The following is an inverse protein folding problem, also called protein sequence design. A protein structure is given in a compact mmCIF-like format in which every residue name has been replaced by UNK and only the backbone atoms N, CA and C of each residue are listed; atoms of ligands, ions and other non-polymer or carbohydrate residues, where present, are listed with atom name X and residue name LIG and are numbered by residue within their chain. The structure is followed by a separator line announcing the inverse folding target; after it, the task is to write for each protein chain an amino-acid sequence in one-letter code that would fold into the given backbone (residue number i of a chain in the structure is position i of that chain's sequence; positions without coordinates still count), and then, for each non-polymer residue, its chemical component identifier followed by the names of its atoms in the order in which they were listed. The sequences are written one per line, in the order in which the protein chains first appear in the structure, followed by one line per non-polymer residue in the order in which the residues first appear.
data_IF_286326297395
#
_entry.id   IF_286326297395
#
_cell.length_a   1.000
_cell.length_b   1.000
_cell.length_c   1.000
_cell.angle_alpha   90.00
_cell.angle_beta   90.00
_cell.angle_gamma   90.00
#
_symmetry.space_group_name_H-M   'P 1'
#
loop_
_entity.id
_entity.type
_entity.pdbx_description
1 polymer ?
#
# COMPACT_ATOMS: atom_id res chain seq x y z
N UNK A 1 14.53 -39.94 -2.41
CA UNK A 1 14.32 -39.38 -0.81
C UNK A 1 13.69 -38.41 -0.82
N UNK A 2 12.62 -38.34 0.19
CA UNK A 2 11.86 -37.62 0.36
C UNK A 2 11.70 -36.38 0.68
N UNK A 3 12.06 -34.83 0.01
CA UNK A 3 12.05 -33.65 0.70
C UNK A 3 11.86 -33.34 2.29
N UNK A 4 12.31 -32.42 2.71
CA UNK A 4 12.05 -32.00 3.60
C UNK A 4 10.79 -31.64 4.35
N UNK A 5 10.43 -30.65 3.03
CA UNK A 5 8.49 -29.84 3.20
C UNK A 5 7.81 -31.21 3.23
N UNK A 6 8.17 -32.55 2.40
CA UNK A 6 6.79 -33.27 2.77
C UNK A 6 7.12 -34.26 3.69
N UNK A 7 8.38 -34.44 4.56
CA UNK A 7 8.40 -34.69 5.89
C UNK A 7 7.43 -34.09 6.95
N UNK A 8 7.76 -32.64 7.18
CA UNK A 8 7.14 -31.38 7.67
C UNK A 8 5.69 -31.36 7.76
N UNK A 9 4.88 -31.71 6.62
CA UNK A 9 3.79 -32.27 6.21
C UNK A 9 3.04 -32.94 6.82
N UNK A 10 3.61 -34.15 7.04
CA UNK A 10 3.35 -35.80 7.20
C UNK A 10 3.29 -35.59 8.87
N UNK A 11 4.61 -34.48 9.32
CA UNK A 11 4.20 -34.37 11.27
C UNK A 11 3.25 -33.43 11.42
N UNK A 12 3.06 -32.32 10.84
CA UNK A 12 2.09 -31.48 10.94
C UNK A 12 0.69 -32.26 10.85
N UNK A 13 0.44 -33.30 9.77
CA UNK A 13 -0.65 -33.46 9.22
C UNK A 13 -1.07 -35.11 10.79
N UNK A 14 -0.19 -35.65 11.56
CA UNK A 14 -0.37 -36.12 13.04
C UNK A 14 -0.89 -35.25 13.70
N UNK A 15 -0.08 -34.09 13.91
CA UNK A 15 -0.25 -33.37 15.59
C UNK A 15 -2.13 -32.60 15.08
N UNK A 16 -1.95 -32.33 13.99
CA UNK A 16 -3.49 -31.92 13.50
C UNK A 16 -4.43 -32.55 13.70
N UNK A 17 -4.13 -34.50 13.48
CA UNK A 17 -5.24 -35.42 13.82
C UNK A 17 -4.84 -35.43 15.02
N UNK A 18 -4.19 -35.42 15.64
CA UNK A 18 -4.24 -35.99 17.13
C UNK A 18 -3.61 -37.47 17.33
N UNK A 19 -2.84 -38.14 16.12
CA UNK A 19 -2.24 -39.41 15.92
C UNK A 19 -1.69 -39.58 17.18
N UNK A 20 -1.69 -40.19 18.12
CA UNK A 20 -0.09 -41.02 19.00
C UNK A 20 0.49 -41.76 17.75
N UNK A 21 1.93 -41.77 18.68
CA UNK A 21 2.84 -42.92 17.74
C UNK A 21 1.90 -44.42 16.92
N UNK A 22 1.48 -45.16 17.87
CA UNK A 22 1.14 -46.38 17.41
C UNK A 22 0.15 -46.59 16.34
N UNK A 23 -0.82 -45.53 16.28
CA UNK A 23 -1.86 -45.30 15.55
C UNK A 23 -1.36 -44.42 14.27
N UNK A 24 0.24 -43.77 14.12
CA UNK A 24 0.88 -42.96 13.56
C UNK A 24 1.34 -44.31 12.69
N UNK A 25 1.95 -45.16 13.13
CA UNK A 25 2.61 -46.20 12.72
C UNK A 25 1.69 -46.91 12.12
N UNK A 26 0.62 -47.63 13.08
CA UNK A 26 -0.41 -48.72 12.21
C UNK A 26 -1.02 -47.96 10.79
N UNK A 27 -1.10 -46.52 10.67
CA UNK A 27 -1.50 -45.71 9.47
C UNK A 27 -0.61 -45.95 8.63
N UNK A 28 0.85 -45.31 8.74
CA UNK A 28 1.68 -45.75 7.95
C UNK A 28 1.82 -47.16 7.36
N UNK A 29 1.40 -48.00 8.29
CA UNK A 29 1.67 -49.41 7.43
C UNK A 29 0.57 -49.55 6.43
N UNK A 30 -1.01 -49.60 6.62
CA UNK A 30 -1.97 -49.44 6.02
C UNK A 30 -1.64 -48.61 4.40
N UNK A 31 -1.07 -47.59 4.60
CA UNK A 31 -1.43 -46.88 3.24
C UNK A 31 -0.51 -46.94 2.84
N UNK A 32 0.73 -47.54 3.10
CA UNK A 32 2.22 -47.27 2.77
C UNK A 32 3.03 -48.48 2.81
N UNK A 33 2.92 -49.37 3.54
CA UNK A 33 3.43 -51.03 3.55
C UNK A 33 4.47 -50.47 4.77
N UNK A 34 4.90 -49.51 5.40
CA UNK A 34 5.64 -48.77 5.88
C UNK A 34 5.75 -48.45 7.98
N UNK A 35 7.13 -48.86 8.61
CA UNK A 35 7.05 -48.47 9.64
C UNK A 35 7.46 -47.54 10.25
N UNK A 36 8.15 -46.35 9.19
CA UNK A 36 8.61 -44.98 9.36
C UNK A 36 8.59 -44.46 8.05
N UNK A 37 8.15 -42.77 8.42
CA UNK A 37 7.91 -41.92 7.31
C UNK A 37 9.17 -42.06 6.76
N UNK A 38 10.43 -42.43 7.10
CA UNK A 38 11.50 -42.28 6.54
C UNK A 38 11.80 -43.06 5.32
N UNK A 39 11.55 -43.92 5.42
CA UNK A 39 11.41 -45.10 4.79
C UNK A 39 10.43 -44.80 3.18
N UNK A 40 9.52 -43.98 3.38
CA UNK A 40 8.29 -43.59 2.57
C UNK A 40 9.21 -43.44 1.18
N UNK A 41 8.60 -43.37 -0.15
CA UNK A 41 8.86 -42.55 -1.43
C UNK A 41 7.61 -41.91 -1.67
N UNK A 42 7.86 -41.47 -3.01
CA UNK A 42 7.27 -39.96 -3.31
C UNK A 42 5.74 -40.73 -3.64
N UNK A 43 5.49 -42.06 -3.76
CA UNK A 43 4.32 -42.22 -4.17
C UNK A 43 3.80 -42.52 -2.68
N UNK A 44 4.36 -43.13 -1.78
CA UNK A 44 3.85 -43.41 -0.35
C UNK A 44 3.71 -42.34 0.09
N UNK A 45 4.29 -40.90 -0.17
CA UNK A 45 4.03 -40.03 0.59
C UNK A 45 2.40 -39.54 0.05
N UNK A 46 2.71 -39.24 -1.12
CA UNK A 46 0.93 -39.34 -1.92
C UNK A 46 0.07 -39.93 -1.13
N UNK A 47 0.09 -41.09 -0.65
CA UNK A 47 -0.74 -42.39 -0.49
C UNK A 47 -1.24 -41.49 1.22
N UNK A 48 -0.04 -41.64 1.98
CA UNK A 48 -0.34 -41.08 3.47
C UNK A 48 -0.86 -39.94 3.38
N UNK A 49 -0.84 -38.79 2.59
CA UNK A 49 -1.50 -37.64 2.65
C UNK A 49 -2.32 -38.13 2.27
N UNK A 50 -2.91 -38.55 0.90
CA UNK A 50 -4.04 -38.72 1.02
C UNK A 50 -5.22 -39.13 1.56
N UNK A 51 -4.34 -40.33 2.28
CA UNK A 51 -5.25 -40.88 3.56
C UNK A 51 -5.42 -39.81 5.39
N UNK A 52 -4.50 -39.26 5.35
CA UNK A 52 -4.41 -37.74 6.06
C UNK A 52 -5.98 -36.87 5.94
N UNK A 53 -6.06 -36.78 4.79
CA UNK A 53 -6.99 -35.96 4.08
C UNK A 53 -8.48 -36.27 4.51
N UNK A 54 -8.55 -37.45 4.05
CA UNK A 54 -9.80 -38.69 4.06
C UNK A 54 -9.73 -38.69 5.14
N UNK A 55 -9.17 -38.70 6.70
CA UNK A 55 -9.34 -38.33 7.71
C UNK A 55 -9.63 -36.73 9.06
N UNK A 56 -9.67 -36.06 7.81
CA UNK A 56 -9.52 -34.62 8.19
C UNK A 56 -8.37 -33.52 8.33
N UNK A 57 -7.18 -34.22 7.69
CA UNK A 57 -6.20 -33.52 7.16
C UNK A 57 -6.73 -32.47 6.47
N UNK A 58 -6.83 -31.10 6.67
CA UNK A 58 -6.74 -29.44 6.10
C UNK A 58 -5.68 -29.49 6.03
N UNK A 59 -4.40 -29.11 4.95
CA UNK A 59 -3.33 -29.03 4.26
C UNK A 59 -3.24 -27.15 4.49
N UNK A 60 -2.60 -26.67 5.13
CA UNK A 60 -2.30 -25.26 5.54
C UNK A 60 -2.06 -24.50 3.70
N UNK A 61 -2.94 -24.08 3.28
CA UNK A 61 -2.10 -23.33 1.96
C UNK A 61 -1.18 -22.46 2.62
N UNK A 62 -0.26 -21.76 1.33
CA UNK A 62 1.49 -21.34 1.66
C UNK A 62 0.53 -20.37 1.69
N UNK A 63 0.84 -19.74 2.79
CA UNK A 63 0.59 -18.08 2.97
C UNK A 63 1.47 -16.79 1.79
N UNK A 64 1.83 -17.42 0.80
CA UNK A 64 2.56 -16.92 -0.42
C UNK A 64 1.85 -17.03 -1.68
N UNK A 65 0.53 -17.89 -1.88
CA UNK A 65 0.08 -18.15 -3.20
C UNK A 65 -0.68 -16.95 -3.90
N UNK A 66 -0.14 -15.53 -3.51
CA UNK A 66 -0.96 -14.80 -3.51
C UNK A 66 -0.02 -13.60 -3.56
N UNK A 67 1.77 -13.20 -3.12
CA UNK A 67 2.35 -12.16 -3.10
C UNK A 67 2.70 -11.51 -4.53
N UNK A 68 2.00 -10.35 -4.76
CA UNK A 68 2.94 -9.85 -6.65
C UNK A 68 4.24 -9.94 -6.06
N UNK A 69 5.00 -9.80 -7.13
CA UNK A 69 6.42 -9.63 -7.17
C UNK A 69 6.87 -8.55 -6.59
N UNK A 70 7.60 -7.91 -5.80
CA UNK A 70 8.33 -6.53 -5.46
C UNK A 70 8.50 -5.62 -6.79
N UNK A 71 7.86 -4.82 -7.10
CA UNK A 71 8.14 -4.49 -8.20
C UNK A 71 8.33 -2.52 -8.09
N UNK A 72 8.71 -2.64 -6.76
CA UNK A 72 9.37 -1.29 -6.61
C UNK A 72 10.99 -0.77 -7.34
N UNK A 73 10.31 0.08 -8.26
CA UNK A 73 11.61 0.78 -9.02
C UNK A 73 11.98 2.20 -8.79
N UNK A 74 13.21 2.59 -8.58
CA UNK A 74 13.29 3.53 -8.16
C UNK A 74 13.19 4.94 -9.28
N UNK A 75 13.35 4.26 -10.46
CA UNK A 75 13.53 5.62 -11.13
C UNK A 75 11.88 6.00 -11.85
N UNK A 76 10.93 4.81 -11.37
CA UNK A 76 9.15 5.03 -11.39
C UNK A 76 9.19 6.38 -10.30
N UNK A 77 9.70 5.96 -9.32
CA UNK A 77 9.44 6.61 -7.79
C UNK A 77 9.57 8.03 -8.50
N UNK A 78 11.28 8.40 -8.84
CA UNK A 78 11.31 9.45 -9.29
C UNK A 78 10.67 10.69 -10.32
N UNK A 79 10.40 9.82 -11.36
CA UNK A 79 9.08 10.26 -12.36
C UNK A 79 8.01 10.98 -11.40
N UNK A 80 7.82 10.11 -10.71
CA UNK A 80 6.50 10.90 -10.00
C UNK A 80 6.79 11.66 -9.47
N UNK A 81 7.53 12.04 -8.91
CA UNK A 81 8.19 13.00 -7.97
C UNK A 81 8.29 14.31 -8.84
N UNK A 82 9.14 14.13 -10.05
CA UNK A 82 9.31 14.97 -11.34
C UNK A 82 7.97 15.77 -11.57
N UNK A 83 6.93 14.64 -11.87
CA UNK A 83 5.71 15.25 -12.15
C UNK A 83 5.07 16.02 -11.52
N UNK A 84 4.86 15.35 -10.04
CA UNK A 84 4.15 16.62 -9.23
C UNK A 84 5.09 17.87 -8.97
N UNK A 85 6.41 17.94 -8.99
CA UNK A 85 6.80 19.24 -8.96
C UNK A 85 7.09 20.14 -10.23
N UNK A 86 6.73 19.52 -11.32
CA UNK A 86 6.64 20.39 -12.56
C UNK A 86 4.86 20.77 -12.44
N UNK A 87 3.91 20.16 -12.24
CA UNK A 87 2.51 20.30 -12.21
C UNK A 87 2.68 21.71 -10.97
N UNK A 88 3.47 21.51 -10.17
CA UNK A 88 3.16 22.94 -9.08
C UNK A 88 4.59 23.90 -9.02
N UNK A 89 5.25 23.88 -10.52
CA UNK A 89 6.47 24.49 -10.35
C UNK A 89 7.25 24.68 -9.33
N UNK A 90 7.56 23.56 -8.90
CA UNK A 90 8.71 23.51 -7.89
C UNK A 90 9.78 23.20 -8.67
N UNK A 91 10.92 23.67 -7.99
CA UNK A 91 12.23 22.42 -8.01
C UNK A 91 12.71 21.68 -7.09
N UNK A 92 13.25 20.69 -7.86
CA UNK A 92 13.82 19.73 -7.14
C UNK A 92 14.25 19.52 -5.18
N UNK A 93 14.48 21.02 -5.69
CA UNK A 93 15.23 21.25 -3.54
C UNK A 93 13.97 21.42 -2.72
N UNK A 94 12.94 21.01 -3.38
CA UNK A 94 11.55 21.52 -2.57
C UNK A 94 11.52 19.65 -1.97
N UNK A 95 11.43 18.65 -2.95
CA UNK A 95 11.12 17.67 -2.60
C UNK A 95 12.12 17.23 -1.40
N UNK A 96 13.32 17.57 -1.80
CA UNK A 96 14.76 17.46 -0.91
C UNK A 96 14.34 17.52 0.60
N UNK A 97 13.64 19.11 0.52
CA UNK A 97 13.50 19.72 2.36
C UNK A 97 12.55 18.62 2.53
N UNK A 98 11.23 18.20 1.78
CA UNK A 98 10.24 17.23 2.40
C UNK A 98 11.31 15.79 2.85
N UNK A 99 12.01 15.17 2.02
CA UNK A 99 12.85 14.14 2.68
C UNK A 99 13.66 14.07 3.40
N UNK A 100 14.05 15.19 4.03
CA UNK A 100 15.38 16.04 4.79
C UNK A 100 14.46 15.69 6.11
N UNK A 101 13.20 15.91 6.65
CA UNK A 101 12.12 16.50 6.84
C UNK A 101 11.85 15.07 7.58
N UNK A 102 11.15 14.04 6.81
CA UNK A 102 10.85 13.09 6.80
C UNK A 102 11.36 11.58 7.07
N UNK A 103 13.12 11.68 7.03
CA UNK A 103 13.84 11.14 6.87
C UNK A 103 15.24 10.70 6.91
N UNK A 104 15.18 12.19 7.34
CA UNK A 104 16.49 13.06 7.65
C UNK A 104 17.92 12.68 6.40
N UNK A 105 17.36 12.19 5.49
CA UNK A 105 18.15 12.10 3.80
C UNK A 105 18.51 13.44 3.37
N UNK A 106 19.10 14.11 3.08
CA UNK A 106 19.16 15.46 2.42
C UNK A 106 19.05 15.40 0.69
N UNK A 107 19.40 14.58 0.15
CA UNK A 107 19.50 13.99 -1.46
C UNK A 107 18.23 12.66 -1.52
N UNK A 108 17.68 13.34 -2.31
CA UNK A 108 16.39 12.29 -3.14
C UNK A 108 16.82 11.06 -3.77
N UNK A 109 18.59 10.87 -4.34
CA UNK A 109 19.13 10.15 -5.06
C UNK A 109 19.38 9.17 -3.91
N UNK A 110 19.31 9.46 -2.63
CA UNK A 110 19.79 8.94 -2.05
C UNK A 110 18.52 7.52 -0.94
N UNK A 111 17.58 8.02 -0.93
CA UNK A 111 16.47 7.32 -0.64
C UNK A 111 16.78 5.51 -2.04
N UNK A 112 16.33 4.76 -0.72
CA UNK A 112 17.05 3.50 -1.11
C UNK A 112 15.50 2.52 -0.87
N UNK A 113 14.68 2.95 -0.10
CA UNK A 113 13.53 2.19 0.23
C UNK A 113 11.93 2.85 -0.55
N UNK A 114 10.98 1.75 -0.72
CA UNK A 114 9.68 2.20 -1.19
C UNK A 114 9.26 2.94 -0.02
N UNK A 115 8.79 2.75 1.34
CA UNK A 115 8.81 3.58 1.90
C UNK A 115 9.06 4.88 2.29
N UNK A 116 10.32 5.51 2.29
CA UNK A 116 11.00 6.58 1.74
C UNK A 116 10.35 7.38 0.65
N UNK A 117 10.23 6.74 -0.53
CA UNK A 117 9.84 7.08 -1.49
C UNK A 117 8.31 7.53 -1.58
N UNK A 118 7.42 6.62 -1.10
CA UNK A 118 5.94 6.85 -0.66
C UNK A 118 5.83 8.02 -0.11
N UNK A 119 6.70 8.55 1.11
CA UNK A 119 6.50 9.04 1.97
C UNK A 119 6.64 10.63 1.26
N UNK A 120 7.83 10.92 0.58
CA UNK A 120 7.56 12.30 0.08
C UNK A 120 6.97 12.12 -1.25
N UNK A 121 5.79 11.23 -1.86
CA UNK A 121 5.26 11.30 -3.15
C UNK A 121 3.73 11.26 -2.32
N UNK A 122 3.53 11.01 -1.34
CA UNK A 122 1.79 11.15 -0.44
C UNK A 122 2.58 12.88 0.04
N UNK A 123 3.24 13.83 0.92
CA UNK A 123 3.19 14.68 1.01
C UNK A 123 3.18 15.80 -0.23
N UNK A 124 4.00 15.65 -1.22
CA UNK A 124 4.42 16.59 -2.51
C UNK A 124 2.38 16.54 -2.90
N UNK A 125 1.90 15.36 -2.78
CA UNK A 125 -0.10 15.13 -3.08
C UNK A 125 -0.94 16.31 -2.89
N UNK A 126 -0.13 16.08 -0.78
CA UNK A 126 -1.10 16.87 0.31
C UNK A 126 -0.40 18.24 -0.02
N UNK A 127 0.49 18.58 -0.72
CA UNK A 127 0.89 19.90 -1.00
C UNK A 127 -0.14 20.55 -2.28
N UNK A 128 0.17 19.18 -3.25
CA UNK A 128 -0.70 19.74 -4.37
C UNK A 128 -2.23 20.34 -4.27
N UNK A 129 -2.49 19.17 -3.32
CA UNK A 129 -4.52 18.94 -2.96
C UNK A 129 -4.50 20.50 -2.67
N UNK A 130 -3.63 21.19 -1.26
CA UNK A 130 -3.69 22.30 -1.01
C UNK A 130 -3.60 23.55 -1.77
N UNK A 131 -2.79 23.50 -2.71
CA UNK A 131 -2.47 24.80 -3.32
C UNK A 131 -3.95 24.68 -4.79
N UNK A 132 -4.28 23.03 -4.91
CA UNK A 132 -5.75 23.20 -5.80
C UNK A 132 -6.63 24.01 -5.11
N UNK A 133 -6.97 23.63 -3.66
CA UNK A 133 -8.14 24.22 -2.65
C UNK A 133 -7.79 25.94 -2.50
N UNK A 134 -6.76 26.58 -2.70
CA UNK A 134 -6.49 27.73 -2.37
C UNK A 134 -6.84 27.82 -3.29
N UNK A 135 -6.26 27.97 -4.89
CA UNK A 135 -6.85 27.92 -5.97
C UNK A 135 -8.37 28.39 -6.26
N UNK A 136 -8.57 27.53 -5.43
CA UNK A 136 -10.38 27.31 -5.89
C UNK A 136 -11.22 28.09 -4.55
N UNK A 137 -10.15 28.80 -3.43
CA UNK A 137 -11.41 29.59 -2.63
C UNK A 137 -10.70 31.39 -3.10
N UNK A 138 -9.98 31.04 -3.87
CA UNK A 138 -9.45 32.51 -4.54
C UNK A 138 -10.11 32.85 -5.31
N UNK A 139 -10.99 32.01 -6.08
CA UNK A 139 -11.57 31.82 -7.48
C UNK A 139 -13.29 32.60 -6.77
N UNK A 140 -13.74 31.48 -5.72
CA UNK A 140 -14.42 31.72 -5.07
C UNK A 140 -14.64 33.13 -4.51
N UNK A 141 -13.65 33.42 -3.80
CA UNK A 141 -13.47 35.13 -3.19
C UNK A 141 -13.48 36.24 -4.01
N UNK A 142 -12.93 36.13 -5.35
CA UNK A 142 -12.90 37.43 -6.91
C UNK A 142 -14.29 36.89 -6.83
N UNK A 143 -14.96 36.16 -7.12
CA UNK A 143 -16.73 36.28 -7.90
C UNK A 143 -17.50 37.02 -6.99
N UNK A 144 -17.30 37.34 -5.52
CA UNK A 144 -17.74 38.01 -4.28
C UNK A 144 -17.32 39.47 -4.51
N UNK A 145 -15.77 39.87 -4.75
CA UNK A 145 -15.42 41.12 -4.64
C UNK A 145 -14.37 40.74 -2.92
N UNK A 146 -14.39 40.01 -2.39
CA UNK A 146 -13.50 39.59 -1.45
C UNK A 146 -12.31 38.95 -1.59
N UNK A 147 -11.16 39.58 -0.34
CA UNK A 147 -9.61 38.44 -0.55
C UNK A 147 -9.92 37.91 0.59
N UNK A 148 -8.61 36.62 1.09
CA UNK A 148 -8.53 35.80 2.49
C UNK A 148 -8.59 36.50 3.23
N UNK A 149 -8.31 37.63 3.71
CA UNK A 149 -7.87 38.22 4.61
C UNK A 149 -9.00 38.23 5.42
N UNK A 150 -10.02 38.68 5.33
CA UNK A 150 -11.35 38.50 6.23
C UNK A 150 -11.70 37.09 6.04
N UNK A 151 -11.69 36.01 6.01
CA UNK A 151 -11.84 34.69 6.15
C UNK A 151 -11.65 34.35 7.82
N UNK A 152 -10.53 34.29 8.34
CA UNK A 152 -9.95 34.40 9.55
C UNK A 152 -11.34 34.30 10.56
N UNK A 153 -11.87 35.98 10.29
CA UNK A 153 -12.56 36.22 11.09
C UNK A 153 -13.89 35.94 11.15
N UNK A 154 -14.38 35.66 9.51
CA UNK A 154 -16.05 35.36 9.24
C UNK A 154 -16.19 33.95 9.88
N UNK A 155 -15.15 33.17 9.50
CA UNK A 155 -15.34 31.48 9.58
C UNK A 155 -14.68 31.13 10.95
N UNK A 156 -13.99 31.77 11.83
CA UNK A 156 -13.54 31.83 13.13
C UNK A 156 -12.57 30.72 13.02
N UNK A 157 -11.01 30.87 11.57
CA UNK A 157 -10.48 29.53 11.33
C UNK A 157 -9.16 29.59 12.45
N UNK A 158 -8.47 28.74 12.33
CA UNK A 158 -7.46 28.37 13.03
C UNK A 158 -5.97 29.33 12.63
N UNK A 159 -5.02 29.63 13.20
CA UNK A 159 -3.75 30.77 12.85
C UNK A 159 -3.20 29.30 11.88
N UNK A 160 -2.56 29.79 10.49
CA UNK A 160 -1.95 28.84 9.39
C UNK A 160 -2.97 27.93 8.78
N UNK A 161 -4.37 28.50 8.87
CA UNK A 161 -5.21 27.53 8.16
C UNK A 161 -5.24 27.24 7.15
N UNK A 162 -4.03 27.95 6.21
CA UNK A 162 -4.08 27.74 4.91
C UNK A 162 -3.35 26.53 4.81
N UNK A 163 -2.48 25.88 5.48
CA UNK A 163 -1.64 24.99 5.74
C UNK A 163 -2.20 23.76 6.30
N UNK A 164 -3.91 23.78 6.81
CA UNK A 164 -4.90 22.92 6.80
C UNK A 164 -5.60 22.55 5.89
N UNK A 165 -5.39 21.22 5.19
CA UNK A 165 -6.27 20.73 4.49
C UNK A 165 -7.42 20.45 4.48
N UNK A 166 -7.75 19.55 5.65
CA UNK A 166 -9.04 19.66 6.38
C UNK A 166 -9.61 20.73 6.66
N UNK A 167 -9.14 22.32 6.48
CA UNK A 167 -9.91 23.28 7.29
C UNK A 167 -9.97 23.70 5.70
N UNK A 168 -8.73 23.49 4.64
CA UNK A 168 -9.48 24.13 3.25
C UNK A 168 -10.54 23.39 2.56
N UNK A 169 -10.71 22.03 3.09
CA UNK A 169 -11.69 20.90 2.19
C UNK A 169 -13.32 21.84 2.64
N UNK A 170 -12.93 22.24 4.31
CA UNK A 170 -14.23 22.27 4.52
C UNK A 170 -14.60 23.96 3.95
N UNK A 171 -13.74 25.02 4.27
CA UNK A 171 -14.15 26.47 3.61
C UNK A 171 -14.17 25.99 2.10
N UNK A 172 -13.97 25.32 1.31
CA UNK A 172 -13.97 24.95 -0.33
C UNK A 172 -15.71 24.65 -0.07
N UNK A 173 -16.04 23.62 0.86
CA UNK A 173 -17.54 23.18 0.68
C UNK A 173 -18.49 24.57 0.86
N UNK A 174 -17.90 25.24 2.32
CA UNK A 174 -18.95 26.64 2.74
C UNK A 174 -19.14 27.71 1.99
N UNK A 175 -18.13 27.59 1.03
CA UNK A 175 -18.32 29.19 -0.26
C UNK A 175 -18.68 28.77 -1.14
N UNK A 176 -19.67 29.72 -1.54
CA UNK A 176 -20.55 29.66 -3.17
C UNK A 176 -19.72 29.08 -3.97
N UNK A 177 -20.00 28.28 -5.32
CA UNK A 177 -19.42 27.62 -6.41
C UNK A 177 -19.18 28.90 -7.23
N UNK A 178 -17.52 29.27 -7.33
CA UNK A 178 -17.03 30.30 -8.21
C UNK A 178 -17.55 29.85 -9.71
N UNK A 179 -17.52 31.29 -10.95
CA UNK A 179 -18.23 31.17 -12.14
C UNK A 179 -17.58 29.97 -12.96
N UNK A 180 -18.48 29.32 -13.20
CA UNK A 180 -17.63 28.22 -14.27
C UNK A 180 -16.91 28.79 -15.40
N UNK A 181 -15.67 28.51 -15.41
CA UNK A 181 -14.45 28.75 -16.72
C UNK A 181 -15.14 28.80 -17.92
N UNK A 182 -15.38 29.94 -18.67
CA UNK A 182 -16.38 29.92 -19.90
C UNK A 182 -14.99 30.29 -21.11
N UNK A 183 -13.64 30.01 -20.80
CA UNK A 183 -12.34 29.73 -21.55
C UNK A 183 -12.47 28.21 -21.85
N UNK A 184 -13.88 27.99 -22.46
CA UNK A 184 -13.78 26.59 -23.53
C UNK A 184 -12.88 27.17 -24.66
N UNK A 185 -12.12 26.95 -25.68
CA UNK A 185 -12.70 27.62 -26.93
C UNK A 185 -13.13 26.85 -27.57
N UNK A 186 -14.44 27.57 -28.05
CA UNK A 186 -15.27 28.07 -29.09
C UNK A 186 -14.66 26.70 -30.16
N UNK A 187 -15.27 25.39 -30.41
CA UNK A 187 -14.73 24.54 -31.42
C UNK A 187 -14.80 25.13 -32.65
N UNK A 188 -13.88 26.18 -33.35
CA UNK A 188 -13.86 26.37 -34.80
C UNK A 188 -14.72 25.17 -35.54
N UNK A 189 -15.63 25.37 -36.50
CA UNK A 189 -16.41 24.48 -36.97
C UNK A 189 -15.93 24.78 -38.67
#
# INVERSE_FOLDING_TARGET
MISRGKLAQIHIAKQQLGLDDEAYRALLARAAGVSSSKQLDDRGVTLVLNEFKRLGFKPRVPKRAGRLPNTFNKHEQMAKIEAQLADMGLAWAYAEAIAKRQTGIERLDWLRTEKQFKGVIAALHIEQEKRGYLEYIDRCLVAMGETRENLPRRYRLPQRWERNLPVLKALAKALPEPPRNTDEPACKD
#
